data_IF_316422948096
#
_entry.id   IF_316422948096
#
_cell.length_a   1.000
_cell.length_b   1.000
_cell.length_c   1.000
_cell.angle_alpha   90.00
_cell.angle_beta   90.00
_cell.angle_gamma   90.00
#
_symmetry.space_group_name_H-M   'P 1'
#
loop_
_entity.id
_entity.type
_entity.pdbx_description
1 polymer ?
#
# COMPACT_ATOMS: atom_id res chain seq x y z
N UNK A 1 53.20 7.04 -7.91
CA UNK A 1 52.59 7.00 -9.10
C UNK A 1 52.23 5.65 -9.96
N UNK A 2 50.88 5.45 -9.18
CA UNK A 2 49.79 4.76 -9.99
C UNK A 2 50.09 3.89 -11.31
N UNK A 3 50.44 3.42 -12.38
CA UNK A 3 50.36 3.53 -13.62
C UNK A 3 49.55 3.16 -14.34
N UNK A 4 48.63 3.34 -15.63
CA UNK A 4 47.41 2.98 -15.94
C UNK A 4 46.85 1.43 -16.18
N UNK A 5 48.01 0.24 -16.09
CA UNK A 5 48.09 -0.39 -16.29
C UNK A 5 47.04 -1.04 -14.52
N UNK A 6 47.61 -0.61 -13.63
CA UNK A 6 47.33 -0.83 -12.46
C UNK A 6 45.84 -0.17 -12.26
N UNK A 7 45.37 0.77 -12.55
CA UNK A 7 44.03 1.28 -12.69
C UNK A 7 42.63 0.43 -13.52
N UNK A 8 43.53 -0.03 -14.72
CA UNK A 8 42.78 -1.30 -15.13
C UNK A 8 42.67 -2.72 -14.45
N UNK A 9 43.04 -3.12 -13.90
CA UNK A 9 43.37 -4.28 -13.20
C UNK A 9 42.04 -3.95 -11.88
N UNK A 10 42.49 -2.49 -11.39
CA UNK A 10 41.75 -2.31 -10.11
C UNK A 10 39.97 -1.79 -10.44
N UNK A 11 39.74 -1.77 -11.97
CA UNK A 11 38.50 -1.03 -12.53
C UNK A 11 37.66 -3.06 -12.55
N UNK A 12 38.69 -3.57 -13.35
CA UNK A 12 38.51 -4.88 -13.71
C UNK A 12 37.83 -5.97 -12.29
N UNK A 13 38.97 -5.67 -11.34
CA UNK A 13 38.20 -6.53 -10.15
C UNK A 13 37.52 -6.02 -9.63
N UNK A 14 37.00 -4.68 -9.75
CA UNK A 14 35.77 -3.83 -8.65
C UNK A 14 34.50 -4.18 -9.50
N UNK A 15 34.46 -3.96 -10.84
CA UNK A 15 33.46 -4.58 -11.56
C UNK A 15 33.21 -6.06 -11.58
N UNK A 16 33.97 -7.15 -11.58
CA UNK A 16 33.79 -8.28 -11.22
C UNK A 16 33.01 -8.51 -9.58
N UNK A 17 33.76 -7.60 -8.44
CA UNK A 17 33.35 -7.70 -7.42
C UNK A 17 31.71 -7.13 -7.45
N UNK A 18 31.23 -6.53 -8.09
CA UNK A 18 30.24 -5.81 -8.82
C UNK A 18 29.09 -7.03 -8.83
N UNK A 19 29.51 -7.57 -9.96
CA UNK A 19 29.26 -8.55 -10.88
C UNK A 19 28.76 -9.78 -9.89
N UNK A 20 28.99 -10.11 -8.93
CA UNK A 20 29.01 -11.09 -8.10
C UNK A 20 27.56 -11.26 -7.04
N UNK A 21 27.39 -10.09 -7.22
CA UNK A 21 26.00 -9.61 -6.25
C UNK A 21 24.45 -8.88 -7.20
N UNK A 22 24.66 -9.33 -8.38
CA UNK A 22 23.35 -9.03 -9.19
C UNK A 22 22.75 -10.84 -8.96
N UNK A 23 21.57 -9.85 -8.21
CA UNK A 23 20.66 -10.76 -7.72
C UNK A 23 19.62 -11.07 -8.75
N UNK A 24 19.22 -11.66 -9.68
CA UNK A 24 18.57 -11.94 -10.92
C UNK A 24 16.99 -11.77 -10.61
N UNK A 25 16.12 -11.14 -11.19
CA UNK A 25 14.32 -10.71 -11.11
C UNK A 25 13.74 -12.11 -10.74
N UNK A 26 13.88 -12.86 -11.71
CA UNK A 26 12.98 -14.31 -12.10
C UNK A 26 13.77 -15.08 -11.30
N UNK A 27 14.61 -14.90 -9.81
CA UNK A 27 14.81 -15.99 -9.34
C UNK A 27 13.71 -15.94 -8.23
N UNK A 28 13.75 -17.58 -7.19
CA UNK A 28 12.63 -17.14 -6.29
C UNK A 28 13.10 -16.52 -4.66
N UNK A 29 12.31 -16.55 -4.16
CA UNK A 29 12.79 -15.63 -2.52
C UNK A 29 11.99 -15.92 -1.84
N UNK A 30 12.37 -16.23 -0.20
CA UNK A 30 11.78 -16.65 0.12
C UNK A 30 11.64 -15.15 1.60
N UNK A 31 10.30 -14.47 1.56
CA UNK A 31 9.92 -13.66 2.14
C UNK A 31 9.32 -13.77 3.75
N UNK A 32 9.61 -14.14 4.41
CA UNK A 32 9.42 -15.06 5.95
C UNK A 32 8.78 -15.70 5.86
N UNK A 33 7.48 -16.17 5.99
CA UNK A 33 7.33 -17.63 5.37
C UNK A 33 6.23 -17.40 4.16
N UNK A 34 6.29 -16.95 3.18
CA UNK A 34 6.24 -16.63 2.20
C UNK A 34 7.29 -17.20 0.81
N UNK A 35 6.66 -17.95 0.02
CA UNK A 35 7.72 -18.68 -1.00
C UNK A 35 7.59 -17.72 -2.47
N UNK A 36 8.45 -16.92 -2.60
CA UNK A 36 7.56 -15.87 -4.10
C UNK A 36 8.57 -16.66 -5.32
N UNK A 37 7.91 -16.93 -6.29
CA UNK A 37 8.40 -17.56 -7.46
C UNK A 37 10.06 -16.45 -8.54
N UNK A 38 9.49 -15.73 -7.79
CA UNK A 38 10.33 -14.58 -8.66
C UNK A 38 10.20 -12.96 -7.62
N UNK A 39 11.21 -11.58 -8.00
CA UNK A 39 11.29 -10.90 -7.20
C UNK A 39 10.61 -9.44 -7.94
N UNK A 40 9.82 -9.79 -8.56
CA UNK A 40 8.71 -8.61 -9.41
C UNK A 40 8.06 -8.85 -8.40
N UNK A 41 6.94 -7.06 -8.36
CA UNK A 41 6.22 -7.39 -7.47
C UNK A 41 5.21 -6.39 -7.87
N UNK A 42 3.88 -6.33 -7.94
CA UNK A 42 2.59 -5.51 -8.36
C UNK A 42 2.99 -4.67 -6.86
N UNK A 43 3.76 -2.98 -7.32
CA UNK A 43 3.79 -2.60 -6.29
C UNK A 43 1.85 -1.60 -6.16
N UNK A 44 1.45 -1.54 -4.85
CA UNK A 44 0.17 -0.48 -4.53
C UNK A 44 0.48 0.85 -5.47
N UNK A 45 -1.12 0.84 -5.95
CA UNK A 45 -1.83 1.34 -7.53
C UNK A 45 -2.81 1.98 -7.06
N UNK A 46 -3.14 3.29 -6.49
CA UNK A 46 -4.13 3.55 -6.28
C UNK A 46 -5.36 3.92 -7.90
N UNK A 47 -6.15 3.38 -8.18
CA UNK A 47 -7.66 3.00 -9.22
C UNK A 47 -8.38 3.92 -9.53
N UNK A 48 -9.24 4.32 -7.99
CA UNK A 48 -9.85 4.93 -7.83
C UNK A 48 -11.65 4.44 -8.54
N UNK A 49 -11.92 3.16 -8.60
CA UNK A 49 -12.51 2.25 -8.88
C UNK A 49 -13.33 1.38 -8.01
N UNK A 50 -13.54 1.79 -6.90
CA UNK A 50 -14.24 1.56 -5.43
C UNK A 50 -15.19 2.40 -5.23
N UNK A 51 -16.64 2.30 -5.96
CA UNK A 51 -17.22 3.48 -5.73
C UNK A 51 -18.30 3.09 -4.20
N UNK A 52 -18.07 4.54 -3.69
CA UNK A 52 -18.61 4.28 -2.33
C UNK A 52 -17.65 3.65 -1.02
N UNK A 53 -16.50 3.76 -1.59
CA UNK A 53 -15.39 2.92 -0.96
C UNK A 53 -14.97 1.36 -0.75
N UNK A 54 -16.15 0.76 -1.64
CA UNK A 54 -16.67 -0.94 -1.79
C UNK A 54 -15.85 -0.89 -2.66
N UNK A 55 -14.81 -2.52 -2.92
CA UNK A 55 -14.62 -2.85 -3.81
C UNK A 55 -15.42 -3.31 -5.23
N UNK A 56 -15.15 -3.37 -6.32
CA UNK A 56 -16.11 -3.54 -7.37
C UNK A 56 -15.55 -5.04 -8.06
N UNK A 57 -16.79 -5.58 -8.40
CA UNK A 57 -16.30 -6.92 -9.53
C UNK A 57 -15.31 -6.92 -10.80
N UNK A 58 -15.03 -5.67 -11.11
CA UNK A 58 -13.93 -5.41 -12.03
C UNK A 58 -12.61 -5.37 -11.65
N UNK A 59 -12.50 -5.18 -10.19
CA UNK A 59 -11.11 -5.63 -9.50
C UNK A 59 -10.87 -7.03 -9.64
N UNK A 60 -11.36 -8.15 -9.49
CA UNK A 60 -11.08 -9.62 -10.11
C UNK A 60 -10.70 -9.71 -11.06
N UNK A 61 -10.92 -9.07 -11.91
CA UNK A 61 -10.18 -9.18 -13.26
C UNK A 61 -8.63 -8.57 -13.48
N UNK A 62 -9.16 -7.49 -12.59
CA UNK A 62 -7.63 -6.41 -12.36
C UNK A 62 -6.36 -6.99 -12.12
N UNK A 63 -6.76 -7.87 -10.81
CA UNK A 63 -5.31 -8.47 -10.04
C UNK A 63 -5.39 -9.72 -10.75
N UNK A 64 -6.32 -10.59 -11.02
CA UNK A 64 -6.04 -11.63 -11.37
C UNK A 64 -5.32 -11.85 -12.92
N UNK A 65 -5.70 -10.69 -13.55
CA UNK A 65 -4.42 -10.34 -14.60
C UNK A 65 -3.20 -10.48 -14.58
N UNK A 66 -2.70 -9.63 -13.04
CA UNK A 66 -1.30 -9.62 -12.51
C UNK A 66 -0.93 -10.64 -11.80
N UNK A 67 -1.94 -11.86 -11.59
CA UNK A 67 -1.34 -12.90 -10.39
C UNK A 67 -0.87 -14.14 -11.51
N UNK A 68 0.65 -14.43 -11.16
CA UNK A 68 1.25 -15.42 -11.56
C UNK A 68 1.72 -16.48 -9.92
N UNK A 69 1.98 -17.23 -10.56
CA UNK A 69 1.99 -18.61 -9.46
C UNK A 69 3.22 -18.12 -8.72
N UNK A 70 3.31 -17.77 -6.93
CA UNK A 70 3.93 -17.32 -6.70
C UNK A 70 4.51 -15.88 -6.75
N UNK A 71 3.62 -14.89 -7.04
CA UNK A 71 3.84 -13.66 -7.63
C UNK A 71 3.57 -12.78 -6.23
N UNK A 72 4.14 -11.85 -6.13
CA UNK A 72 3.66 -10.78 -4.56
C UNK A 72 2.92 -9.80 -5.29
N UNK A 73 1.65 -9.78 -4.65
CA UNK A 73 1.02 -8.40 -5.13
C UNK A 73 0.51 -7.43 -4.21
N UNK A 74 0.82 -6.12 -4.06
CA UNK A 74 0.62 -5.33 -2.87
C UNK A 74 -0.94 -4.57 -3.61
N UNK A 75 -2.27 -4.49 -2.41
CA UNK A 75 -3.51 -4.15 -3.69
C UNK A 75 -3.41 -2.69 -3.37
N UNK A 76 -4.29 -1.34 -3.90
CA UNK A 76 -4.47 -0.13 -3.65
C UNK A 76 -4.26 -0.31 -2.52
N UNK A 77 -4.44 0.91 -2.16
CA UNK A 77 -4.49 1.76 -1.31
C UNK A 77 -5.78 1.63 -0.26
N UNK A 78 -6.45 1.14 0.60
CA UNK A 78 -7.34 0.67 1.22
C UNK A 78 -7.73 1.07 2.80
N UNK A 79 -8.50 2.63 2.90
CA UNK A 79 -8.61 3.03 3.85
C UNK A 79 -8.87 2.31 5.42
N UNK A 80 -8.38 2.64 6.25
CA UNK A 80 -9.17 1.70 7.32
C UNK A 80 -9.75 2.52 7.91
N UNK A 81 -10.40 3.10 8.16
CA UNK A 81 -11.24 3.87 8.79
C UNK A 81 -12.24 5.51 7.99
N UNK A 82 -13.39 5.60 8.48
CA UNK A 82 -14.47 6.68 7.82
C UNK A 82 -13.27 8.26 7.82
N UNK A 83 -12.26 8.72 8.96
CA UNK A 83 -11.38 9.66 9.23
C UNK A 83 -10.08 9.56 8.20
N UNK A 84 -10.22 8.20 8.26
CA UNK A 84 -9.34 8.12 6.69
C UNK A 84 -9.12 8.10 5.18
N UNK A 85 -10.66 9.16 5.24
CA UNK A 85 -10.63 9.13 3.98
C UNK A 85 -10.17 10.14 2.92
N UNK A 86 -9.24 11.01 1.98
CA UNK A 86 -8.34 11.53 1.20
C UNK A 86 -9.39 11.62 -0.29
N UNK A 87 -9.39 10.45 -0.76
CA UNK A 87 -9.61 10.65 -2.74
C UNK A 87 -10.86 9.98 -2.46
N UNK A 88 -12.20 10.12 -3.38
CA UNK A 88 -13.12 9.95 -4.02
C UNK A 88 -12.69 8.43 -4.41
N UNK A 89 -13.32 7.37 -4.29
CA UNK A 89 -13.50 6.22 -5.41
C UNK A 89 -11.91 5.00 -4.42
N UNK A 90 -11.72 5.38 -3.81
CA UNK A 90 -10.34 4.56 -2.86
C UNK A 90 -11.19 3.54 -2.36
N UNK A 91 -10.78 1.78 -2.20
CA UNK A 91 -11.81 1.11 -1.43
C UNK A 91 -11.45 1.23 0.52
N UNK A 92 -12.64 1.04 1.12
CA UNK A 92 -12.23 0.58 2.45
C UNK A 92 -11.78 -1.19 3.16
N UNK A 93 -11.17 -1.18 4.13
CA UNK A 93 -11.40 -2.19 4.49
C UNK A 93 -12.08 -1.71 6.60
N UNK A 94 -12.88 -0.96 6.53
CA UNK A 94 -13.50 -0.89 8.05
C UNK A 94 -14.79 -1.59 8.08
N UNK A 95 -15.75 -1.85 6.96
CA UNK A 95 -16.93 -2.31 7.06
C UNK A 95 -17.16 -4.04 6.81
N UNK A 96 -17.98 -4.81 7.21
CA UNK A 96 -18.27 -5.90 6.72
C UNK A 96 -18.58 -6.02 5.56
N UNK A 97 -19.38 -4.68 4.47
CA UNK A 97 -19.87 -5.26 3.61
C UNK A 97 -18.36 -4.86 2.46
N UNK A 98 -17.30 -4.17 2.93
CA UNK A 98 -15.83 -4.04 2.20
C UNK A 98 -15.38 -5.70 2.13
N UNK A 99 -15.46 -6.23 3.58
CA UNK A 99 -14.69 -7.22 3.65
C UNK A 99 -14.79 -8.39 2.43
N UNK A 100 -16.39 -8.26 2.89
CA UNK A 100 -17.22 -9.06 1.65
C UNK A 100 -16.92 -8.74 0.30
N UNK A 101 -16.70 -7.56 0.00
CA UNK A 101 -16.45 -7.32 -1.08
C UNK A 101 -14.93 -7.73 -1.75
N UNK A 102 -14.09 -7.79 -0.68
CA UNK A 102 -12.63 -8.22 -1.11
C UNK A 102 -12.43 -9.66 -0.85
N UNK A 103 -13.42 -10.34 -0.88
CA UNK A 103 -13.02 -12.25 -1.15
C UNK A 103 -13.25 -12.41 -2.29
N UNK A 104 -14.10 -12.08 -2.95
CA UNK A 104 -14.00 -12.56 -3.76
C UNK A 104 -12.65 -12.20 -5.17
N UNK A 105 -12.04 -11.09 -4.64
CA UNK A 105 -10.63 -10.81 -5.48
C UNK A 105 -10.41 -10.90 -4.74
N UNK A 106 -9.21 -11.57 -3.56
CA UNK A 106 -8.50 -12.49 -2.94
C UNK A 106 -8.95 -13.86 -3.33
N UNK A 107 -9.92 -14.12 -3.72
CA UNK A 107 -9.61 -15.12 -3.83
C UNK A 107 -9.35 -15.93 -5.23
N UNK A 108 -9.69 -15.05 -6.37
CA UNK A 108 -9.18 -15.15 -7.34
C UNK A 108 -7.43 -15.09 -7.31
N UNK A 109 -6.65 -14.38 -6.67
CA UNK A 109 -5.45 -14.00 -6.47
C UNK A 109 -4.83 -15.29 -6.30
N UNK A 110 -5.62 -15.68 -4.93
CA UNK A 110 -5.10 -17.25 -4.19
C UNK A 110 -5.38 -18.65 -4.90
N UNK A 111 -6.29 -18.74 -5.97
CA UNK A 111 -6.59 -19.93 -6.96
C UNK A 111 -5.89 -19.84 -8.10
N UNK A 112 -5.17 -18.29 -8.54
CA UNK A 112 -3.87 -18.11 -9.25
C UNK A 112 -2.35 -18.75 -8.68
N UNK A 113 -1.93 -18.96 -7.27
CA UNK A 113 -1.08 -19.49 -6.69
C UNK A 113 -0.22 -18.00 -6.05
N UNK A 114 -1.14 -16.73 -6.52
CA UNK A 114 -0.89 -15.21 -6.08
C UNK A 114 -0.91 -15.51 -4.28
N UNK A 115 0.14 -14.18 -4.14
CA UNK A 115 0.38 -13.78 -2.92
C UNK A 115 -0.08 -12.33 -2.84
N UNK A 116 -1.13 -12.27 -2.18
CA UNK A 116 -1.87 -10.78 -1.68
C UNK A 116 -1.77 -10.28 -0.63
N UNK A 117 -1.05 -8.61 -0.63
CA UNK A 117 -1.33 -8.03 0.55
C UNK A 117 -2.30 -6.84 0.46
N UNK A 118 -3.10 -7.15 1.74
CA UNK A 118 -3.56 -5.54 1.75
C UNK A 118 -2.85 -4.04 1.82
N UNK A 119 -2.57 -2.84 1.27
CA UNK A 119 -2.08 -2.20 1.57
C UNK A 119 -3.28 -1.10 2.60
N UNK A 120 -2.70 -1.08 3.98
CA UNK A 120 -3.82 -0.17 4.84
C UNK A 120 -3.38 1.39 4.54
N UNK A 121 -4.30 2.27 4.75
CA UNK A 121 -4.36 3.91 4.42
C UNK A 121 -4.98 4.48 5.56
N UNK A 122 -4.14 5.30 5.65
CA UNK A 122 -5.08 6.73 6.77
C UNK A 122 -4.55 7.79 6.28
N UNK A 123 -5.40 8.53 4.95
CA UNK A 123 -5.06 10.11 4.30
C UNK A 123 -4.30 10.97 5.22
N UNK A 124 -5.00 11.41 6.62
CA UNK A 124 -4.38 12.29 7.25
C UNK A 124 -4.63 13.38 6.56
N UNK A 125 -3.56 14.45 6.53
CA UNK A 125 -4.05 16.05 5.95
C UNK A 125 -4.23 16.32 4.60
N UNK A 126 -3.83 14.88 3.75
CA UNK A 126 -4.36 14.66 2.71
C UNK A 126 -6.05 14.44 2.13
N UNK A 127 -6.54 15.33 2.88
CA UNK A 127 -8.09 15.05 2.56
C UNK A 127 -8.93 16.45 2.96
N UNK A 128 -10.15 16.96 3.07
CA UNK A 128 -11.03 17.49 2.62
C UNK A 128 -11.94 17.39 3.51
N UNK A 129 -13.14 18.30 4.10
CA UNK A 129 -14.17 18.50 5.11
C UNK A 129 -15.34 17.44 4.32
N UNK A 130 -15.75 17.53 2.94
CA UNK A 130 -16.34 16.51 1.93
C UNK A 130 -15.98 15.15 2.11
N UNK A 131 -15.20 14.85 2.89
CA UNK A 131 -14.76 13.21 2.91
C UNK A 131 -15.21 13.10 4.80
N UNK A 132 -14.55 14.14 5.18
CA UNK A 132 -14.78 13.90 6.64
C UNK A 132 -16.44 13.81 7.51
N UNK A 133 -16.49 12.66 8.69
CA UNK A 133 -17.71 12.90 9.08
C UNK A 133 -18.07 13.62 9.56
N UNK A 134 -19.14 14.70 9.31
CA UNK A 134 -19.78 15.75 9.46
C UNK A 134 -19.48 17.35 9.26
N UNK A 135 -18.46 17.01 7.84
CA UNK A 135 -17.59 18.03 7.53
C UNK A 135 -16.32 18.56 8.46
N UNK A 136 -16.12 17.55 9.65
CA UNK A 136 -14.98 17.51 10.60
C UNK A 136 -13.31 18.39 9.60
N UNK A 137 -12.69 19.21 10.31
CA UNK A 137 -11.38 19.01 9.35
C UNK A 137 -10.57 17.73 9.81
N UNK A 138 -9.86 17.33 8.65
CA UNK A 138 -8.93 16.07 8.64
C UNK A 138 -8.10 16.23 9.80
N UNK A 139 -7.38 15.12 10.31
CA UNK A 139 -6.66 15.00 11.18
C UNK A 139 -5.09 14.76 10.84
N UNK A 140 -4.17 15.52 11.47
CA UNK A 140 -2.92 15.06 11.38
C UNK A 140 -1.80 15.68 12.85
N UNK A 141 -0.70 15.35 12.46
CA UNK A 141 0.30 15.55 14.04
C UNK A 141 0.16 17.17 14.54
N UNK A 142 0.53 17.88 13.59
CA UNK A 142 0.08 19.20 13.55
C UNK A 142 -0.79 20.00 12.62
N UNK A 143 -0.93 20.96 13.01
CA UNK A 143 -2.34 22.01 12.37
C UNK A 143 -1.66 22.53 11.42
N UNK A 144 -0.62 22.39 10.97
CA UNK A 144 -0.20 22.75 9.52
C UNK A 144 -0.21 22.53 8.67
N UNK A 145 -0.94 23.67 7.56
CA UNK A 145 -1.00 23.01 6.24
C UNK A 145 -0.65 22.81 5.25
N UNK A 146 -1.13 22.00 4.33
CA UNK A 146 -0.10 21.66 3.24
C UNK A 146 0.56 22.99 2.71
N UNK A 147 1.84 22.42 1.80
CA UNK A 147 2.21 23.54 1.12
C UNK A 147 1.93 23.47 -0.36
N UNK A 148 2.38 24.02 -1.65
CA UNK A 148 2.37 23.49 -2.80
C UNK A 148 3.45 22.94 -3.11
N UNK A 149 3.68 21.70 -3.56
CA UNK A 149 4.57 21.57 -4.51
C UNK A 149 5.27 22.15 -5.50
N UNK A 150 6.61 22.72 -5.33
CA UNK A 150 7.12 23.16 -6.15
C UNK A 150 7.47 23.01 -7.98
N UNK A 151 7.03 21.71 -7.66
CA UNK A 151 6.76 21.01 -8.88
C UNK A 151 5.35 20.80 -9.76
N UNK A 152 4.26 21.50 -9.03
CA UNK A 152 2.88 21.43 -9.08
C UNK A 152 2.26 20.21 -9.12
N UNK A 153 2.83 19.00 -8.45
CA UNK A 153 2.85 17.71 -7.96
C UNK A 153 1.41 17.75 -7.40
N UNK A 154 0.61 18.61 -6.47
CA UNK A 154 -0.44 19.11 -5.93
C UNK A 154 -1.06 20.71 -5.39
N UNK A 155 -2.08 21.23 -5.47
CA UNK A 155 -2.02 22.43 -5.37
C UNK A 155 -2.51 22.57 -3.81
N UNK A 156 -1.77 22.81 -2.41
CA UNK A 156 -2.46 22.71 -1.09
C UNK A 156 -4.15 23.62 -0.60
N UNK A 157 -4.20 24.18 -1.70
CA UNK A 157 -5.75 24.94 -1.98
C UNK A 157 -6.73 23.71 -1.88
N UNK A 158 -6.50 22.36 -2.52
CA UNK A 158 -7.72 21.53 -2.82
C UNK A 158 -7.61 20.86 -1.50
N UNK A 159 -6.87 21.25 -0.52
CA UNK A 159 -6.59 20.23 0.97
C UNK A 159 -7.29 21.19 2.27
N UNK A 160 -7.84 20.85 2.66
CA UNK A 160 -8.56 21.38 3.75
C UNK A 160 -7.24 21.63 5.14
N UNK A 161 -7.02 22.59 5.64
CA UNK A 161 -6.40 22.69 6.89
C UNK A 161 -6.60 21.88 7.98
N UNK A 162 -5.36 20.85 8.54
CA UNK A 162 -6.03 19.74 9.33
C UNK A 162 -6.15 20.07 10.98
N UNK A 163 -6.86 19.26 11.24
CA UNK A 163 -6.69 19.55 12.94
C UNK A 163 -5.84 19.01 13.75
N UNK A 164 -4.62 19.41 14.33
CA UNK A 164 -3.72 18.67 15.54
C UNK A 164 -4.18 17.22 16.06
N UNK A 165 -3.81 16.27 15.99
CA UNK A 165 -4.40 14.70 17.19
C UNK A 165 -4.46 15.41 18.46
N UNK A 166 -4.81 15.23 19.46
CA UNK A 166 -4.79 14.85 20.63
C UNK A 166 -3.86 13.61 21.00
N UNK A 167 -3.25 13.70 22.23
CA UNK A 167 -2.80 12.49 22.51
C UNK A 167 -3.24 11.43 22.74
N UNK A 168 -5.01 11.79 23.44
CA UNK A 168 -6.14 10.57 23.64
C UNK A 168 -6.80 10.12 22.50
N UNK A 169 -6.77 10.67 21.26
CA UNK A 169 -7.35 10.10 19.95
C UNK A 169 -6.00 9.37 19.40
N UNK A 170 -5.00 9.31 19.65
CA UNK A 170 -3.63 8.07 18.84
C UNK A 170 -4.43 6.63 19.19
N UNK A 171 -4.60 6.51 20.30
CA UNK A 171 -5.47 4.87 20.82
C UNK A 171 -6.24 4.63 19.67
N UNK A 172 -7.34 5.31 19.15
CA UNK A 172 -8.51 4.97 18.57
C UNK A 172 -7.75 4.96 16.82
N UNK A 173 -6.99 5.77 16.61
CA UNK A 173 -6.07 5.80 15.32
C UNK A 173 -5.71 4.46 15.47
N UNK A 174 -5.17 4.17 16.10
CA UNK A 174 -4.17 2.75 16.31
C UNK A 174 -5.08 1.48 16.24
N UNK A 175 -6.36 1.92 16.99
CA UNK A 175 -7.60 1.06 17.11
C UNK A 175 -7.62 0.82 15.27
N UNK A 176 -8.19 1.90 14.85
CA UNK A 176 -8.61 1.82 13.16
C UNK A 176 -7.99 0.92 12.32
N UNK A 177 -6.35 0.78 12.69
CA UNK A 177 -5.91 -0.07 11.71
C UNK A 177 -5.83 -1.55 12.19
N UNK A 178 -5.80 -1.88 13.73
CA UNK A 178 -5.86 -3.03 14.38
C UNK A 178 -7.12 -3.48 13.65
N UNK A 179 -8.28 -3.22 13.61
CA UNK A 179 -9.63 -3.44 12.86
C UNK A 179 -9.45 -3.73 11.66
N UNK A 180 -8.77 -2.54 10.65
CA UNK A 180 -8.38 -2.96 9.03
C UNK A 180 -7.92 -4.45 8.72
N UNK A 181 -6.66 -4.64 9.76
CA UNK A 181 -5.84 -5.55 9.91
C UNK A 181 -6.31 -7.11 9.72
N UNK A 182 -7.14 -7.39 11.16
CA UNK A 182 -8.18 -7.77 11.13
C UNK A 182 -9.22 -8.41 9.90
N UNK A 183 -9.76 -7.38 9.56
CA UNK A 183 -10.58 -7.25 8.18
C UNK A 183 -10.11 -7.99 7.26
N UNK A 184 -9.33 -7.45 6.88
CA UNK A 184 -8.11 -7.60 5.65
C UNK A 184 -7.50 -9.53 5.37
N UNK A 185 -7.48 -9.96 6.96
CA UNK A 185 -7.45 -11.65 7.02
C UNK A 185 -8.60 -12.06 7.09
N UNK A 186 -9.79 -11.13 7.49
CA UNK A 186 -11.44 -11.86 7.25
C UNK A 186 -11.55 -11.87 5.67
N UNK A 187 -11.32 -11.10 5.11
CA UNK A 187 -11.41 -11.11 3.51
C UNK A 187 -10.26 -12.17 2.94
N UNK A 188 -9.31 -12.81 3.67
CA UNK A 188 -9.03 -13.62 2.97
C UNK A 188 -9.23 -15.10 3.43
N UNK A 189 -9.84 -16.44 2.24
CA UNK A 189 -10.01 -17.40 2.20
C UNK A 189 -9.27 -17.86 2.82
N UNK A 190 -9.28 -18.97 3.78
CA UNK A 190 -9.14 -19.94 4.58
C UNK A 190 -8.60 -21.00 3.95
N UNK A 191 -7.31 -20.54 2.57
CA UNK A 191 -6.61 -21.81 1.92
C UNK A 191 -5.34 -21.81 3.10
N UNK A 192 -4.75 -23.11 2.72
CA UNK A 192 -3.70 -23.10 4.08
C UNK A 192 -2.61 -22.53 3.50
N UNK A 193 -2.62 -21.42 3.21
CA UNK A 193 -1.54 -20.69 2.67
C UNK A 193 -1.17 -19.03 3.67
N UNK A 194 -0.01 -18.84 3.86
CA UNK A 194 0.14 -18.06 5.28
C UNK A 194 0.32 -16.10 5.00
N UNK A 195 -0.51 -15.73 5.99
CA UNK A 195 -1.11 -14.54 6.51
C UNK A 195 0.12 -13.14 6.02
N UNK A 196 -0.30 -11.67 5.57
CA UNK A 196 0.04 -10.85 5.76
C UNK A 196 -0.18 -9.40 4.91
N UNK A 197 0.31 -8.43 5.41
CA UNK A 197 -0.29 -7.09 5.01
C UNK A 197 0.54 -5.90 5.22
N UNK A 198 0.67 -5.31 4.33
CA UNK A 198 1.41 -3.77 4.67
C UNK A 198 0.74 -2.74 5.10
N UNK A 199 1.48 -2.25 6.23
CA UNK A 199 0.84 -1.01 6.71
C UNK A 199 1.82 0.54 5.92
N UNK A 200 1.11 1.03 5.83
CA UNK A 200 1.21 2.36 4.93
C UNK A 200 0.26 3.65 6.04
N UNK A 201 1.27 4.56 6.76
CA UNK A 201 0.63 5.70 6.77
C UNK A 201 0.98 6.74 5.85
N UNK A 202 0.59 7.50 4.99
CA UNK A 202 0.82 8.64 4.35
C UNK A 202 0.49 9.54 5.50
N UNK A 203 2.10 10.00 6.25
CA UNK A 203 1.99 11.25 6.21
C UNK A 203 2.66 12.25 5.54
N UNK A 204 2.36 13.16 4.68
CA UNK A 204 2.97 13.79 3.62
C UNK A 204 3.98 14.87 4.82
N UNK A 205 5.09 14.97 4.21
CA UNK A 205 5.83 16.00 5.36
C UNK A 205 5.65 17.35 4.36
#
# INVERSE_FOLDING_TARGET
METWRDKITHRDQQEEKNNNNIIPLLTPYKMGSFNLSHRIVLAPLSRMRSYDYIPQPHAILYYSQRTTEGGFLISEASVVSETGRGYKHTPGIWTKEQVEAWKPIVAEVQAKGGIFFCQLLHAGRISNRDFQPNGKAPISYSDKPLKNQPNGGFNAAEFTPPRRLRTGEIPQIVNDFRIAARNAIEAEIKSSKQLGYVLEIECSY
#
